data_IF_009959682355
#
_entry.id   IF_009959682355
#
_cell.length_a   1.000
_cell.length_b   1.000
_cell.length_c   1.000
_cell.angle_alpha   90.00
_cell.angle_beta   90.00
_cell.angle_gamma   90.00
#
_symmetry.space_group_name_H-M   'P 1'
#
loop_
_entity.id
_entity.type
_entity.pdbx_description
1 polymer ?
#
# COMPACT_ATOMS: atom_id res chain seq x y z
N UNK A 1 -2.30 -43.67 -4.95
CA UNK A 1 -2.43 -42.47 -4.63
C UNK A 1 -1.69 -42.51 -3.56
N UNK A 2 -0.63 -41.51 -3.74
CA UNK A 2 0.98 -41.14 -2.64
C UNK A 2 0.24 -39.89 -1.84
N UNK A 3 0.81 -40.40 -0.39
CA UNK A 3 0.52 -39.17 0.40
C UNK A 3 1.37 -38.25 0.44
N UNK A 4 0.76 -36.85 0.89
CA UNK A 4 1.05 -35.43 0.68
C UNK A 4 2.21 -35.61 1.87
N UNK A 5 3.12 -35.20 1.53
CA UNK A 5 3.96 -34.95 2.43
C UNK A 5 3.70 -33.86 3.61
N UNK A 6 3.88 -33.84 4.94
CA UNK A 6 3.77 -33.19 5.49
C UNK A 6 4.09 -31.78 5.94
N UNK A 7 3.46 -30.70 6.17
CA UNK A 7 4.11 -29.37 6.24
C UNK A 7 4.41 -29.50 8.06
N UNK A 8 5.59 -29.12 8.10
CA UNK A 8 7.02 -28.53 9.25
C UNK A 8 5.13 -28.18 10.08
N UNK A 9 5.06 -28.93 11.69
CA UNK A 9 3.66 -28.23 12.57
C UNK A 9 3.77 -27.39 12.76
N UNK A 10 5.29 -26.05 12.57
CA UNK A 10 5.40 -25.12 13.97
C UNK A 10 4.80 -23.81 13.55
N UNK A 11 3.54 -23.67 12.45
CA UNK A 11 3.02 -22.45 12.44
C UNK A 11 1.26 -22.71 12.53
N UNK A 12 1.55 -22.93 13.98
CA UNK A 12 -0.47 -22.74 14.53
C UNK A 12 0.34 -22.14 15.65
N UNK A 13 0.08 -20.67 15.33
CA UNK A 13 -0.25 -19.38 16.40
C UNK A 13 -1.16 -18.55 15.14
N UNK A 14 -2.70 -18.27 15.86
CA UNK A 14 -3.50 -17.43 14.62
C UNK A 14 -2.77 -16.12 14.60
N UNK A 15 -2.73 -15.41 13.70
CA UNK A 15 -1.73 -14.15 13.48
C UNK A 15 -2.66 -13.04 14.48
N UNK A 16 -3.80 -13.25 15.20
CA UNK A 16 -5.04 -12.28 15.81
C UNK A 16 -4.95 -12.96 17.50
N UNK A 17 -4.06 -12.56 18.05
CA UNK A 17 -4.15 -12.42 19.51
C UNK A 17 -4.39 -10.93 20.01
N UNK A 18 -5.17 -10.33 20.67
CA UNK A 18 -4.71 -8.85 20.92
C UNK A 18 -3.86 -9.01 22.36
N UNK A 19 -2.90 -7.90 22.75
CA UNK A 19 -2.18 -8.15 23.65
C UNK A 19 -2.87 -7.58 25.03
N UNK A 20 -2.61 -8.09 26.04
CA UNK A 20 -3.46 -7.70 27.47
C UNK A 20 -3.89 -6.58 27.98
N UNK A 21 -4.76 -6.24 28.24
CA UNK A 21 -5.35 -5.01 28.18
C UNK A 21 -4.19 -4.96 30.04
N UNK A 22 -3.50 -3.84 29.68
CA UNK A 22 -3.28 -3.04 30.84
C UNK A 22 -3.77 -2.36 31.46
N UNK A 23 -4.47 -2.72 32.92
CA UNK A 23 -5.34 -2.05 34.15
C UNK A 23 -4.83 -0.36 33.88
N UNK A 24 -5.88 0.55 33.29
CA UNK A 24 -5.88 2.01 33.59
C UNK A 24 -5.49 2.44 35.54
N UNK A 25 -4.62 2.54 35.73
CA UNK A 25 -4.37 3.60 36.64
C UNK A 25 -5.28 4.93 36.91
N UNK A 26 -5.80 5.25 37.20
CA UNK A 26 -6.39 6.86 37.00
C UNK A 26 -5.58 7.36 38.31
N UNK A 27 -4.57 8.77 37.18
CA UNK A 27 -4.24 9.64 38.07
C UNK A 27 -5.08 11.11 38.20
N UNK A 28 -5.98 11.22 39.40
CA UNK A 28 -6.61 12.62 38.97
C UNK A 28 -5.27 14.10 38.94
N UNK A 29 -4.85 14.44 37.62
CA UNK A 29 -4.53 15.89 38.40
C UNK A 29 -4.71 17.51 37.98
N UNK A 30 -5.24 18.09 38.45
CA UNK A 30 -5.95 19.56 39.10
C UNK A 30 -5.79 20.65 37.95
N UNK A 31 -7.08 20.93 37.64
CA UNK A 31 -7.34 21.95 36.09
C UNK A 31 -6.81 23.09 36.71
N UNK A 32 -5.16 24.11 36.47
CA UNK A 32 -5.15 25.46 35.98
C UNK A 32 -5.67 25.98 34.99
N UNK A 33 -6.51 27.04 34.64
CA UNK A 33 -6.83 27.73 33.61
C UNK A 33 -5.97 29.01 33.54
N UNK A 34 -5.35 29.09 32.41
CA UNK A 34 -5.02 30.42 32.17
C UNK A 34 -5.73 30.50 30.69
N UNK A 35 -6.16 31.62 30.63
CA UNK A 35 -6.71 32.42 29.53
C UNK A 35 -5.48 33.17 28.78
N UNK A 36 -5.88 33.07 27.28
CA UNK A 36 -4.53 34.13 26.17
C UNK A 36 -5.03 34.00 24.60
N UNK A 37 -5.12 34.88 24.12
CA UNK A 37 -4.62 35.41 22.90
C UNK A 37 -4.96 34.10 22.05
N UNK A 38 -5.70 34.63 20.67
CA UNK A 38 -5.78 33.73 19.62
C UNK A 38 -4.77 34.75 18.87
N UNK A 39 -3.94 34.22 18.27
CA UNK A 39 -2.91 34.58 17.17
C UNK A 39 -2.91 33.65 15.83
N UNK A 40 -3.58 33.97 14.74
CA UNK A 40 -3.50 33.16 13.77
C UNK A 40 -2.39 32.90 12.88
N UNK A 41 -1.62 31.86 12.83
CA UNK A 41 0.05 31.73 12.63
C UNK A 41 -0.14 30.92 10.99
N UNK A 42 -0.06 32.08 10.18
CA UNK A 42 -0.08 31.03 8.88
C UNK A 42 1.45 30.28 8.76
N UNK A 43 1.37 29.40 8.41
CA UNK A 43 3.12 28.75 8.64
C UNK A 43 3.31 28.70 6.93
N UNK A 44 3.77 29.17 7.19
CA UNK A 44 4.83 29.33 5.79
C UNK A 44 6.24 28.20 5.48
N UNK A 45 5.97 27.40 4.58
CA UNK A 45 6.39 25.92 4.45
C UNK A 45 7.68 26.02 4.28
N UNK A 46 8.76 26.86 4.71
CA UNK A 46 10.35 27.37 4.82
C UNK A 46 10.55 27.17 6.32
N UNK A 47 9.99 27.49 7.00
CA UNK A 47 10.44 27.22 8.60
C UNK A 47 10.84 26.07 9.33
N UNK A 48 10.36 24.63 8.47
CA UNK A 48 10.94 23.61 9.36
C UNK A 48 12.57 22.53 8.81
N UNK A 49 12.93 23.44 7.87
CA UNK A 49 14.22 22.90 7.26
C UNK A 49 15.40 23.58 8.05
N UNK A 50 15.20 24.33 9.18
CA UNK A 50 16.60 24.32 10.57
C UNK A 50 16.49 23.71 11.71
N UNK A 51 16.10 22.48 11.66
CA UNK A 51 16.16 21.78 12.75
C UNK A 51 18.19 20.88 12.33
N UNK A 52 18.25 20.94 13.26
CA UNK A 52 19.81 20.64 13.15
C UNK A 52 20.29 19.12 13.19
N UNK A 53 19.49 18.16 12.93
CA UNK A 53 19.56 16.65 12.70
C UNK A 53 21.22 16.42 11.29
N UNK A 54 22.04 15.96 11.82
CA UNK A 54 22.82 15.51 11.11
C UNK A 54 22.70 14.24 10.29
N UNK A 55 22.55 14.11 8.80
CA UNK A 55 22.54 12.77 8.01
C UNK A 55 23.10 12.17 8.86
N UNK A 56 23.07 11.02 8.43
CA UNK A 56 23.27 9.77 8.71
C UNK A 56 24.53 8.95 7.26
N UNK A 57 25.32 9.18 7.96
CA UNK A 57 26.36 8.52 6.55
C UNK A 57 26.26 7.09 6.47
N UNK A 58 26.23 6.92 5.12
CA UNK A 58 26.12 5.91 4.63
C UNK A 58 26.66 4.13 5.41
N UNK A 59 27.23 4.77 5.62
CA UNK A 59 28.44 3.47 6.34
C UNK A 59 27.82 3.22 7.79
N UNK A 60 27.45 4.29 8.38
CA UNK A 60 26.89 3.91 9.86
C UNK A 60 25.77 3.59 10.13
N UNK A 61 25.70 2.84 11.62
CA UNK A 61 24.14 2.14 11.65
C UNK A 61 23.11 2.45 11.39
N UNK A 62 22.08 2.16 10.82
CA UNK A 62 20.67 2.41 10.62
C UNK A 62 20.23 2.70 11.66
N UNK A 63 19.41 4.16 12.10
CA UNK A 63 19.02 4.65 13.83
C UNK A 63 17.41 4.03 13.80
N UNK A 64 17.35 3.67 14.97
CA UNK A 64 16.14 3.37 15.04
C UNK A 64 15.11 3.50 14.82
N UNK A 65 13.85 3.01 14.54
CA UNK A 65 12.76 3.42 13.79
C UNK A 65 11.97 4.65 14.54
N UNK A 66 11.88 4.82 15.78
CA UNK A 66 11.52 6.02 16.30
C UNK A 66 12.29 7.43 16.48
N UNK A 67 13.39 7.19 15.55
CA UNK A 67 14.10 8.06 15.56
C UNK A 67 13.97 8.65 13.90
N UNK A 68 13.91 7.63 13.50
CA UNK A 68 13.50 8.26 11.91
C UNK A 68 12.22 8.76 11.55
N UNK A 69 11.30 7.96 12.69
CA UNK A 69 9.79 7.93 12.59
C UNK A 69 9.92 9.97 13.13
N UNK A 70 10.91 9.98 13.77
CA UNK A 70 10.79 11.57 14.35
C UNK A 70 10.99 12.43 13.42
N UNK A 71 11.99 12.54 12.83
CA UNK A 71 12.36 13.47 11.82
C UNK A 71 10.88 14.03 10.39
N UNK A 72 9.94 13.01 10.59
CA UNK A 72 9.19 13.34 9.48
C UNK A 72 7.61 13.25 10.59
N UNK A 73 7.73 13.32 11.44
CA UNK A 73 6.59 13.29 12.66
C UNK A 73 5.84 14.82 12.37
N UNK A 74 6.70 16.11 12.01
CA UNK A 74 6.14 17.17 11.96
C UNK A 74 5.04 17.52 10.65
N UNK A 75 5.40 16.59 10.05
CA UNK A 75 4.27 16.40 8.51
C UNK A 75 3.48 15.62 8.30
N UNK A 76 2.81 15.15 9.73
CA UNK A 76 1.69 14.11 10.49
C UNK A 76 0.15 14.99 10.26
N UNK A 77 0.12 16.15 9.96
CA UNK A 77 -0.59 16.76 10.57
C UNK A 77 -2.09 16.65 9.97
N UNK A 78 -3.42 16.28 10.26
CA UNK A 78 -4.93 15.79 9.51
C UNK A 78 -5.72 16.64 9.35
N UNK A 79 -5.83 17.26 8.57
CA UNK A 79 -6.64 18.56 8.81
C UNK A 79 -7.92 17.73 7.83
N UNK A 80 -9.19 17.94 8.54
CA UNK A 80 -10.30 17.40 8.19
C UNK A 80 -10.88 17.59 7.13
N UNK A 81 -10.83 19.26 6.85
CA UNK A 81 -11.56 19.78 5.77
C UNK A 81 -10.90 19.84 4.03
N UNK A 82 -9.45 19.66 4.01
CA UNK A 82 -8.80 19.06 3.27
C UNK A 82 -9.16 17.86 2.62
N UNK A 83 -9.19 16.68 3.80
CA UNK A 83 -9.35 15.50 3.32
C UNK A 83 -10.55 15.64 3.00
N UNK A 84 -12.09 15.92 3.10
CA UNK A 84 -13.29 16.04 2.62
C UNK A 84 -12.92 16.56 1.42
N UNK A 85 -12.39 17.95 0.97
CA UNK A 85 -12.36 18.48 -0.38
C UNK A 85 -11.52 17.30 -1.27
N UNK A 86 -10.47 17.21 -0.89
CA UNK A 86 -9.62 15.81 -2.13
C UNK A 86 -10.98 14.89 -2.49
N UNK A 87 -12.13 14.25 -1.28
CA UNK A 87 -12.83 12.77 -1.29
C UNK A 87 -13.65 13.92 -2.31
N UNK A 88 -14.27 14.76 -2.29
CA UNK A 88 -15.59 15.62 -2.91
C UNK A 88 -15.20 15.86 -4.20
N UNK A 89 -13.89 16.50 -4.56
CA UNK A 89 -13.07 16.34 -5.82
C UNK A 89 -13.13 15.01 -6.67
N UNK A 90 -12.42 14.16 -6.40
CA UNK A 90 -12.46 13.00 -6.32
C UNK A 90 -13.24 12.04 -7.53
N UNK A 91 -14.99 12.32 -6.03
CA UNK A 91 -15.81 12.11 -6.38
C UNK A 91 -16.58 12.72 -7.69
N UNK A 92 -16.27 13.66 -7.94
CA UNK A 92 -16.75 14.91 -8.74
C UNK A 92 -16.40 14.26 -9.85
N UNK A 93 -14.81 14.21 -9.89
CA UNK A 93 -14.25 13.84 -11.39
C UNK A 93 -14.40 12.07 -11.99
N UNK A 94 -14.99 11.92 -10.67
CA UNK A 94 -15.69 9.97 -11.33
C UNK A 94 -16.77 9.99 -11.60
N UNK A 95 -17.76 11.05 -11.48
CA UNK A 95 -18.91 11.06 -12.00
C UNK A 95 -19.14 11.76 -12.94
N UNK A 96 -17.91 12.64 -13.43
CA UNK A 96 -17.85 13.44 -14.76
C UNK A 96 -17.20 12.32 -15.59
N UNK A 97 -16.28 11.60 -15.25
CA UNK A 97 -15.70 10.46 -16.11
C UNK A 97 -16.79 9.29 -16.19
N UNK A 98 -17.67 8.90 -15.61
CA UNK A 98 -18.76 8.09 -15.40
C UNK A 98 -19.70 8.64 -16.83
N UNK A 99 -20.18 10.26 -16.34
CA UNK A 99 -21.25 10.58 -17.52
C UNK A 99 -20.73 10.41 -19.33
N UNK A 100 -19.17 10.28 -19.29
CA UNK A 100 -18.31 10.66 -20.40
C UNK A 100 -18.86 8.90 -20.80
N UNK A 101 -18.39 8.35 -19.55
CA UNK A 101 -18.22 6.58 -20.07
C UNK A 101 -20.16 6.10 -20.58
N UNK A 102 -20.91 6.63 -20.04
CA UNK A 102 -22.20 6.48 -20.52
C UNK A 102 -22.96 6.90 -21.34
N UNK A 103 -22.65 8.13 -21.17
CA UNK A 103 -23.38 9.41 -22.15
C UNK A 103 -22.88 9.71 -23.68
N UNK A 104 -21.62 9.74 -23.94
CA UNK A 104 -20.60 9.98 -25.09
C UNK A 104 -21.08 9.32 -26.39
N UNK A 105 -21.52 9.99 -27.26
CA UNK A 105 -22.02 9.25 -28.67
C UNK A 105 -21.04 7.99 -29.12
N UNK A 106 -19.35 8.37 -29.09
CA UNK A 106 -18.68 7.68 -29.61
C UNK A 106 -18.22 6.72 -28.16
N UNK A 107 -18.13 5.26 -28.88
CA UNK A 107 -17.73 4.22 -28.25
C UNK A 107 -16.08 4.46 -27.69
N UNK A 108 -15.25 4.77 -28.47
CA UNK A 108 -13.98 5.00 -28.02
C UNK A 108 -13.85 6.25 -27.29
N UNK A 109 -14.69 7.33 -26.63
CA UNK A 109 -14.69 8.20 -26.01
C UNK A 109 -15.24 7.56 -24.66
N UNK A 110 -16.04 6.76 -24.69
CA UNK A 110 -16.58 5.77 -23.64
C UNK A 110 -15.78 5.25 -23.26
N UNK A 111 -14.56 4.33 -23.75
CA UNK A 111 -14.13 3.21 -23.23
C UNK A 111 -12.79 4.36 -22.68
N UNK A 112 -12.43 5.60 -23.39
CA UNK A 112 -11.33 6.53 -22.70
C UNK A 112 -11.92 7.22 -21.33
N UNK A 113 -12.90 7.36 -21.35
CA UNK A 113 -13.81 8.11 -19.77
C UNK A 113 -13.82 7.09 -19.17
N UNK A 114 -14.01 5.79 -19.20
CA UNK A 114 -14.03 4.52 -18.00
C UNK A 114 -12.68 4.45 -17.93
N UNK A 115 -11.70 4.40 -18.74
CA UNK A 115 -10.20 3.96 -17.99
C UNK A 115 -9.76 5.50 -17.33
N UNK A 116 -10.75 6.54 -17.63
CA UNK A 116 -10.50 7.97 -16.72
C UNK A 116 -11.18 7.64 -15.29
N UNK A 117 -12.40 7.17 -15.35
CA UNK A 117 -12.83 6.27 -14.11
C UNK A 117 -12.32 5.10 -12.96
N UNK A 118 -11.56 4.50 -13.89
CA UNK A 118 -10.66 3.74 -13.56
C UNK A 118 -9.65 4.55 -12.64
N UNK A 119 -9.13 5.63 -13.54
CA UNK A 119 -7.86 6.21 -12.56
C UNK A 119 -8.39 6.56 -11.66
N UNK A 120 -9.65 7.58 -11.82
CA UNK A 120 -9.92 8.25 -10.45
C UNK A 120 -10.43 7.13 -9.34
N UNK A 121 -11.52 6.18 -10.07
CA UNK A 121 -11.43 5.25 -8.51
C UNK A 121 -9.94 4.87 -8.28
N UNK A 122 -8.71 4.83 -8.39
CA UNK A 122 -7.22 4.70 -7.92
C UNK A 122 -7.27 5.37 -7.15
N UNK A 123 -7.75 6.80 -7.18
CA UNK A 123 -7.31 8.04 -6.04
C UNK A 123 -8.16 8.17 -4.94
N UNK A 124 -9.59 7.71 -5.61
CA UNK A 124 -10.34 7.45 -4.01
C UNK A 124 -10.01 6.35 -3.20
N UNK A 125 -9.08 5.48 -4.21
CA UNK A 125 -8.84 4.20 -3.40
C UNK A 125 -7.32 4.21 -2.43
N UNK A 126 -6.82 5.08 -2.77
CA UNK A 126 -5.55 5.82 -1.91
C UNK A 126 -5.71 6.84 -0.69
N UNK A 127 -7.27 7.30 -0.68
CA UNK A 127 -7.97 8.33 0.06
C UNK A 127 -8.68 7.16 0.85
N UNK A 128 -9.02 6.06 0.66
CA UNK A 128 -9.52 5.24 1.39
C UNK A 128 -8.17 4.13 2.07
N UNK A 129 -7.18 4.36 1.21
CA UNK A 129 -6.36 3.31 2.57
C UNK A 129 -5.75 4.45 3.45
N UNK A 130 -5.60 5.85 3.30
CA UNK A 130 -5.41 6.77 4.30
C UNK A 130 -6.10 6.33 5.83
N UNK A 131 -7.44 6.30 5.47
CA UNK A 131 -8.48 6.83 5.89
C UNK A 131 -8.20 5.24 7.24
N UNK A 132 -7.70 3.84 6.05
CA UNK A 132 -7.09 2.47 6.93
C UNK A 132 -6.29 3.26 8.15
N UNK A 133 -5.11 3.69 7.73
CA UNK A 133 -4.05 4.28 8.68
C UNK A 133 -4.34 4.82 9.66
N UNK A 134 -5.72 5.73 9.27
CA UNK A 134 -6.20 6.57 10.61
C UNK A 134 -5.51 8.03 10.26
N UNK A 135 -4.83 8.10 8.94
CA UNK A 135 -4.12 9.07 8.66
C UNK A 135 -4.88 10.03 8.20
N UNK A 136 -6.13 9.86 7.66
CA UNK A 136 -7.22 10.83 6.80
C UNK A 136 -7.43 12.02 7.52
N UNK A 137 -8.19 11.87 8.60
CA UNK A 137 -8.76 12.74 9.90
C UNK A 137 -7.64 12.16 11.24
N UNK A 138 -8.22 13.28 12.37
CA UNK A 138 -7.90 12.99 13.64
C UNK A 138 -9.13 12.04 14.25
N UNK A 139 -9.97 12.09 13.23
CA UNK A 139 -11.46 11.36 14.34
C UNK A 139 -11.18 9.76 13.54
N UNK A 140 -11.00 8.96 14.53
CA UNK A 140 -11.35 7.60 14.19
C UNK A 140 -12.60 7.07 13.46
N UNK A 141 -14.09 7.50 14.24
CA UNK A 141 -14.97 6.79 13.77
C UNK A 141 -15.24 7.41 11.80
N UNK A 142 -14.66 8.62 11.95
CA UNK A 142 -14.87 9.40 10.66
C UNK A 142 -13.82 8.79 9.46
N UNK A 143 -13.03 8.39 9.92
CA UNK A 143 -11.89 7.57 9.22
C UNK A 143 -12.22 6.27 8.48
N UNK A 144 -12.87 5.27 9.22
CA UNK A 144 -13.92 4.54 9.07
C UNK A 144 -15.33 4.33 8.12
N UNK A 145 -15.46 5.64 8.00
CA UNK A 145 -16.90 5.55 7.18
C UNK A 145 -16.15 6.41 5.57
N UNK A 146 -15.71 7.29 5.89
CA UNK A 146 -14.91 7.82 4.51
C UNK A 146 -13.95 6.89 3.80
N UNK A 147 -13.43 5.92 4.65
CA UNK A 147 -12.59 5.12 4.09
C UNK A 147 -13.37 3.72 3.41
N UNK A 148 -15.12 3.68 3.95
CA UNK A 148 -15.59 3.03 2.88
C UNK A 148 -16.57 3.65 2.12
N UNK A 149 -16.51 4.36 2.15
CA UNK A 149 -17.17 5.06 0.86
C UNK A 149 -16.07 5.70 -0.30
N UNK A 150 -14.77 5.67 0.29
CA UNK A 150 -13.78 6.04 -0.91
C UNK A 150 -13.33 4.39 -1.95
N UNK A 151 -13.53 3.38 -0.92
CA UNK A 151 -13.42 2.18 -1.38
C UNK A 151 -14.38 1.46 -2.34
N UNK A 152 -15.52 2.14 -2.30
CA UNK A 152 -16.99 1.75 -2.98
C UNK A 152 -17.06 1.37 -4.48
N UNK A 153 -16.25 2.13 -5.27
CA UNK A 153 -15.66 2.32 -6.57
C UNK A 153 -14.81 1.27 -7.18
N UNK A 154 -14.11 0.91 -6.38
CA UNK A 154 -13.10 -0.26 -6.31
C UNK A 154 -13.30 -1.73 -5.98
N UNK A 155 -14.89 -1.69 -5.55
CA UNK A 155 -15.57 -2.85 -4.38
C UNK A 155 -14.63 -3.75 -3.56
N UNK A 156 -14.03 -2.67 -2.64
CA UNK A 156 -12.79 -3.55 -1.74
C UNK A 156 -13.74 -3.19 -0.15
N UNK A 157 -13.56 -4.61 0.25
CA UNK A 157 -14.16 -4.14 1.47
C UNK A 157 -13.20 -3.41 2.71
N UNK A 158 -13.84 -2.61 3.29
CA UNK A 158 -12.82 -1.55 3.53
C UNK A 158 -12.11 -2.30 5.21
N UNK A 159 -12.71 -2.97 5.89
CA UNK A 159 -11.96 -4.09 7.19
C UNK A 159 -11.12 -5.20 6.89
N UNK A 160 -11.32 -5.49 5.27
CA UNK A 160 -10.04 -6.55 5.17
C UNK A 160 -9.20 -6.03 4.51
N UNK A 161 -9.52 -5.21 4.12
CA UNK A 161 -8.03 -4.30 3.02
C UNK A 161 -7.09 -4.00 4.67
N UNK A 162 -7.77 -2.82 5.68
CA UNK A 162 -7.32 -2.55 6.62
C UNK A 162 -6.28 -3.54 7.51
N UNK A 163 -6.77 -4.84 7.90
CA UNK A 163 -6.09 -5.60 8.57
C UNK A 163 -5.36 -6.87 7.50
N UNK A 164 -5.38 -6.74 5.95
CA UNK A 164 -4.26 -6.89 5.04
C UNK A 164 -3.43 -5.99 4.67
N UNK A 165 -3.31 -5.10 4.90
CA UNK A 165 -2.43 -3.57 4.63
C UNK A 165 -1.78 -3.63 5.93
N UNK A 166 -2.24 -3.06 6.93
CA UNK A 166 -1.77 -2.25 8.01
C UNK A 166 -0.84 -3.72 8.85
N UNK A 167 -1.98 -4.74 9.06
CA UNK A 167 -1.23 -5.77 10.20
C UNK A 167 -0.13 -7.07 9.41
N UNK A 168 -0.80 -6.87 8.16
CA UNK A 168 0.17 -8.12 7.33
C UNK A 168 1.25 -7.55 6.57
N UNK A 169 0.61 -6.70 5.20
CA UNK A 169 2.17 -6.18 4.71
C UNK A 169 2.51 -5.19 5.25
N UNK A 170 2.56 -4.24 5.91
CA UNK A 170 3.05 -3.20 6.53
C UNK A 170 3.67 -3.57 7.60
N UNK A 171 3.12 -4.92 8.63
CA UNK A 171 3.64 -5.42 10.06
C UNK A 171 5.18 -6.34 9.36
N UNK A 172 5.27 -7.04 8.36
CA UNK A 172 5.95 -8.05 7.60
C UNK A 172 6.37 -7.74 6.47
N UNK A 173 6.57 -6.53 5.55
CA UNK A 173 6.98 -6.29 4.24
C UNK A 173 8.16 -6.94 3.56
N UNK A 174 7.70 -7.90 3.47
CA UNK A 174 8.68 -8.57 2.11
C UNK A 174 9.86 -9.65 3.10
N UNK A 175 8.66 -10.42 4.22
CA UNK A 175 9.25 -11.28 5.09
C UNK A 175 8.17 -12.27 4.73
N UNK A 176 9.33 -12.97 3.71
CA UNK A 176 8.42 -14.28 3.02
C UNK A 176 7.21 -15.46 4.09
N UNK A 177 6.38 -15.59 3.53
CA UNK A 177 5.42 -16.31 4.51
C UNK A 177 4.31 -15.57 5.56
N UNK A 178 4.61 -14.37 5.25
CA UNK A 178 3.66 -13.47 5.96
C UNK A 178 3.43 -12.57 4.88
N UNK A 179 4.35 -11.69 4.61
CA UNK A 179 4.07 -10.56 3.21
C UNK A 179 3.53 -11.42 1.79
N UNK A 180 2.61 -11.00 1.39
CA UNK A 180 1.86 -11.78 0.14
C UNK A 180 2.00 -10.84 -1.26
N UNK A 181 2.04 -9.22 -0.52
CA UNK A 181 2.63 -8.18 -1.88
C UNK A 181 3.25 -8.63 -3.13
N UNK A 182 2.78 -9.47 -3.76
CA UNK A 182 4.48 -9.59 -4.88
C UNK A 182 4.89 -10.55 -4.16
N UNK A 183 5.33 -11.44 -3.52
CA UNK A 183 5.81 -12.48 -2.82
C UNK A 183 6.64 -13.28 -3.88
N UNK A 184 7.79 -13.46 -4.08
CA UNK A 184 8.35 -13.99 -4.83
C UNK A 184 8.95 -15.35 -4.55
N UNK A 185 8.40 -16.83 -5.40
CA UNK A 185 8.88 -18.06 -5.67
C UNK A 185 10.17 -18.06 -4.94
N UNK A 186 11.05 -18.97 -4.32
CA UNK A 186 12.29 -19.42 -4.58
C UNK A 186 12.50 -20.57 -5.69
N UNK A 187 13.06 -21.06 -6.14
CA UNK A 187 13.66 -21.49 -6.97
C UNK A 187 13.08 -22.74 -7.28
N UNK A 188 12.91 -23.40 -5.61
CA UNK A 188 12.61 -24.56 -5.56
C UNK A 188 11.12 -24.79 -5.21
N UNK A 189 10.42 -23.84 -4.53
CA UNK A 189 8.91 -23.30 -4.78
C UNK A 189 8.32 -23.44 -5.80
N UNK A 190 9.35 -22.45 -7.01
CA UNK A 190 8.08 -22.60 -8.50
C UNK A 190 8.57 -23.45 -9.45
N UNK A 191 9.72 -24.43 -8.85
CA UNK A 191 9.46 -25.44 -9.41
C UNK A 191 8.70 -26.77 -9.05
N UNK A 192 8.27 -27.14 -7.86
CA UNK A 192 7.35 -27.98 -7.19
C UNK A 192 5.74 -27.31 -7.28
N UNK A 193 5.39 -25.87 -8.22
CA UNK A 193 3.98 -25.65 -8.68
C UNK A 193 3.89 -26.55 -10.02
N UNK A 194 2.01 -26.41 -9.91
CA UNK A 194 1.61 -27.30 -10.44
C UNK A 194 2.14 -26.49 -12.31
N UNK A 195 2.10 -26.95 -13.53
CA UNK A 195 1.91 -26.13 -14.77
C UNK A 195 0.96 -24.98 -14.68
N UNK A 196 -0.09 -24.86 -14.23
CA UNK A 196 -1.19 -23.89 -14.52
C UNK A 196 -0.50 -22.32 -13.62
N UNK A 197 -0.07 -23.13 -12.65
CA UNK A 197 0.59 -22.35 -11.36
C UNK A 197 1.65 -21.29 -11.88
N UNK A 198 2.59 -22.57 -12.64
CA UNK A 198 3.88 -21.58 -12.84
C UNK A 198 3.34 -20.83 -14.35
N UNK A 199 2.38 -21.05 -15.11
CA UNK A 199 1.94 -20.42 -16.37
C UNK A 199 1.72 -19.10 -15.48
N UNK A 200 0.84 -19.19 -14.90
CA UNK A 200 0.32 -18.18 -13.89
C UNK A 200 1.46 -17.23 -13.29
N UNK A 201 2.05 -17.57 -12.66
CA UNK A 201 3.30 -17.35 -12.09
C UNK A 201 4.30 -16.20 -13.08
N UNK A 202 4.53 -16.76 -14.33
CA UNK A 202 5.12 -16.26 -15.48
C UNK A 202 4.31 -14.89 -16.01
N UNK A 203 3.03 -15.25 -16.06
CA UNK A 203 2.07 -13.77 -17.05
C UNK A 203 1.95 -13.33 -16.07
N UNK A 204 1.68 -13.23 -14.78
CA UNK A 204 2.12 -12.08 -13.53
C UNK A 204 3.15 -11.33 -13.51
N UNK A 205 4.45 -11.78 -13.47
CA UNK A 205 5.89 -11.41 -13.39
C UNK A 205 5.95 -11.16 -15.00
N UNK A 206 5.35 -10.86 -16.17
CA UNK A 206 5.46 -10.71 -17.58
C UNK A 206 6.00 -8.72 -17.71
N UNK A 207 5.17 -8.54 -16.41
CA UNK A 207 5.36 -6.54 -16.65
C UNK A 207 4.23 -6.20 -17.34
N UNK A 208 3.29 -7.42 -18.24
CA UNK A 208 2.33 -6.52 -19.01
C UNK A 208 1.15 -7.16 -17.97
N UNK A 209 1.03 -7.83 -16.96
CA UNK A 209 0.16 -8.93 -16.40
C UNK A 209 -0.33 -8.20 -15.01
N UNK A 210 0.13 -6.57 -14.31
CA UNK A 210 0.35 -7.05 -12.26
C UNK A 210 -1.04 -6.58 -12.48
N UNK A 211 -1.65 -5.88 -13.05
CA UNK A 211 -3.50 -5.93 -12.46
C UNK A 211 -4.32 -7.88 -12.48
N UNK A 212 -3.59 -8.53 -13.64
CA UNK A 212 -4.04 -9.96 -13.46
C UNK A 212 -3.71 -10.62 -11.72
N UNK A 213 -2.43 -9.94 -11.62
CA UNK A 213 -1.99 -10.36 -10.17
C UNK A 213 -2.76 -9.95 -9.00
N UNK A 214 -3.10 -8.42 -8.87
CA UNK A 214 -4.04 -8.00 -8.13
C UNK A 214 -5.23 -8.24 -8.16
N UNK A 215 -6.19 -8.26 -9.10
CA UNK A 215 -7.29 -9.17 -8.85
C UNK A 215 -7.38 -10.31 -8.67
N UNK A 216 -6.64 -11.15 -8.74
CA UNK A 216 -6.64 -12.53 -8.53
C UNK A 216 -6.21 -12.90 -7.17
N UNK A 217 -4.97 -12.31 -7.03
CA UNK A 217 -4.23 -12.72 -5.42
C UNK A 217 -4.41 -11.96 -4.46
N UNK A 218 -4.74 -11.01 -4.97
CA UNK A 218 -5.11 -9.72 -3.86
C UNK A 218 -6.53 -9.43 -3.81
N UNK A 219 -7.19 -9.14 -4.67
CA UNK A 219 -8.47 -8.49 -4.42
C UNK A 219 -9.60 -9.61 -4.34
N UNK A 220 -9.25 -10.66 -5.62
CA UNK A 220 -10.30 -11.99 -4.82
C UNK A 220 -10.10 -13.08 -3.83
N UNK A 221 -9.08 -13.09 -3.84
CA UNK A 221 -8.25 -14.53 -2.52
C UNK A 221 -7.95 -13.50 -0.96
N UNK A 222 -7.93 -12.12 -1.19
CA UNK A 222 -7.36 -11.68 -0.11
C UNK A 222 -8.83 -11.09 0.62
N UNK A 223 -8.76 -10.37 -0.16
CA UNK A 223 -9.73 -9.12 -0.38
C UNK A 223 -11.30 -9.27 -0.09
N UNK A 224 -11.79 -10.45 -0.47
CA UNK A 224 -12.98 -10.59 -1.44
C UNK A 224 -13.92 -11.76 -0.76
N UNK A 225 -13.11 -12.62 -1.27
CA UNK A 225 -13.04 -14.34 0.15
C UNK A 225 -12.08 -14.47 -0.05
N UNK A 226 -11.50 -14.06 1.65
CA UNK A 226 -10.11 -14.23 2.30
C UNK A 226 -10.62 -15.97 2.63
N UNK A 227 -9.43 -16.46 2.38
CA UNK A 227 -9.12 -18.01 2.74
C UNK A 227 -9.08 -18.24 4.38
N UNK A 228 -9.39 -19.40 5.22
CA UNK A 228 -8.90 -20.02 6.44
C UNK A 228 -7.52 -19.86 6.74
N UNK A 229 -6.68 -19.96 5.72
CA UNK A 229 -5.23 -19.60 5.95
C UNK A 229 -4.72 -18.67 6.18
N UNK A 230 -5.80 -17.43 5.51
CA UNK A 230 -4.97 -16.06 5.25
C UNK A 230 -5.85 -15.26 6.68
N UNK A 231 -7.10 -15.26 6.93
CA UNK A 231 -7.89 -14.99 8.17
C UNK A 231 -7.90 -15.93 9.16
N UNK A 232 -7.24 -16.75 10.25
CA UNK A 232 -7.84 -17.33 11.01
C UNK A 232 -9.12 -17.04 11.65
N UNK A 233 -9.92 -15.96 11.84
CA UNK A 233 -11.23 -16.02 12.68
C UNK A 233 -11.69 -15.03 11.15
N UNK A 234 -13.19 -15.58 11.44
CA UNK A 234 -14.30 -14.35 10.64
C UNK A 234 -15.00 -13.15 11.69
N UNK A 235 -15.03 -12.26 11.35
CA UNK A 235 -15.62 -11.09 11.84
C UNK A 235 -16.53 -10.29 11.62
N UNK A 236 -17.86 -10.09 12.34
CA UNK A 236 -19.09 -9.40 11.67
C UNK A 236 -18.73 -8.64 10.73
N UNK A 237 -17.64 -7.80 11.03
CA UNK A 237 -17.63 -6.63 10.20
C UNK A 237 -17.41 -7.23 8.85
N UNK A 238 -16.24 -7.89 8.55
CA UNK A 238 -15.70 -8.18 7.39
C UNK A 238 -17.08 -9.20 6.34
N UNK A 239 -18.07 -9.24 6.84
CA UNK A 239 -18.95 -9.86 6.32
C UNK A 239 -19.83 -8.25 5.85
N UNK A 240 -20.26 -7.63 7.12
CA UNK A 240 -20.85 -6.39 6.71
C UNK A 240 -19.98 -5.35 5.43
N UNK A 241 -18.90 -5.74 5.38
CA UNK A 241 -18.00 -4.84 4.27
C UNK A 241 -17.76 -5.80 2.82
N UNK A 242 -18.46 -6.22 2.66
CA UNK A 242 -18.53 -7.33 1.88
C UNK A 242 -20.19 -7.28 1.14
N UNK A 243 -21.02 -7.29 1.93
CA UNK A 243 -22.42 -7.18 1.77
C UNK A 243 -22.68 -5.42 0.91
N UNK A 244 -21.72 -4.50 2.13
CA UNK A 244 -22.05 -3.38 1.39
C UNK A 244 -21.74 -3.11 0.18
N UNK A 245 -19.94 -3.55 -0.59
CA UNK A 245 -19.53 -3.19 -1.82
C UNK A 245 -20.25 -4.37 -2.75
N UNK A 246 -21.25 -5.38 -2.27
CA UNK A 246 -21.66 -6.33 -3.61
C UNK A 246 -23.08 -5.22 -3.53
N UNK A 247 -23.70 -5.27 -2.74
CA UNK A 247 -24.63 -3.97 -3.02
C UNK A 247 -24.71 -3.21 -3.36
N UNK A 248 -23.79 -2.43 -3.14
CA UNK A 248 -23.13 -1.25 -4.33
C UNK A 248 -22.90 -1.53 -5.58
N UNK A 249 -22.33 -3.09 -5.76
CA UNK A 249 -22.00 -2.79 -6.84
C UNK A 249 -23.27 -3.95 -7.68
N UNK A 250 -24.42 -3.83 -7.10
CA UNK A 250 -25.23 -4.25 -7.69
C UNK A 250 -26.49 -3.16 -8.32
N UNK A 251 -26.35 -2.48 -7.27
CA UNK A 251 -26.97 -1.05 -7.75
C UNK A 251 -26.87 -0.49 -8.96
N UNK A 252 -25.41 -0.26 -8.87
CA UNK A 252 -24.67 0.41 -9.97
C UNK A 252 -24.41 -0.07 -11.13
N UNK A 253 -24.52 -1.43 -11.24
CA UNK A 253 -24.85 -2.48 -12.53
C UNK A 253 -25.94 -2.13 -12.94
N UNK A 254 -27.29 -2.32 -11.79
CA UNK A 254 -28.53 -2.32 -12.22
C UNK A 254 -28.97 -0.41 -13.03
N UNK A 255 -28.03 0.36 -12.39
CA UNK A 255 -28.50 1.90 -12.86
C UNK A 255 -28.16 1.76 -13.95
N UNK A 256 -26.68 1.24 -14.43
CA UNK A 256 -25.76 1.43 -15.64
C UNK A 256 -26.67 0.73 -16.85
N UNK A 257 -27.41 -0.30 -16.56
CA UNK A 257 -28.68 -1.23 -17.63
C UNK A 257 -29.74 -0.46 -17.39
N UNK A 258 -30.10 0.48 -16.41
CA UNK A 258 -31.42 1.56 -16.66
C UNK A 258 -30.52 2.67 -17.44
N UNK A 259 -29.76 3.26 -17.56
CA UNK A 259 -29.52 4.10 -18.33
C UNK A 259 -29.23 3.97 -19.67
N UNK A 260 -29.27 2.61 -20.30
CA UNK A 260 -29.02 1.71 -20.76
C UNK A 260 -30.43 1.82 -21.60
N UNK A 261 -31.51 1.32 -21.01
CA UNK A 261 -32.26 1.08 -21.44
C UNK A 261 -33.34 2.36 -21.74
N UNK A 262 -33.01 3.95 -20.62
CA UNK A 262 -33.83 4.97 -20.87
C UNK A 262 -33.06 5.86 -22.00
N UNK A 263 -31.32 5.25 -22.35
CA UNK A 263 -30.92 6.11 -23.44
C UNK A 263 -30.97 5.29 -24.93
N UNK A 264 -31.43 4.21 -24.77
CA UNK A 264 -31.83 2.85 -25.90
C UNK A 264 -30.72 2.70 -26.67
N UNK A 265 -29.59 2.39 -25.73
CA UNK A 265 -28.02 2.52 -26.08
C UNK A 265 -27.85 0.81 -25.77
N UNK A 266 -27.21 -0.03 -25.81
CA UNK A 266 -26.40 -1.66 -25.82
C UNK A 266 -26.28 -1.64 -24.33
N UNK A 267 -27.07 -1.91 -23.28
CA UNK A 267 -26.46 -2.77 -21.97
C UNK A 267 -25.27 -3.06 -22.09
N UNK A 268 -24.67 -3.94 -22.94
CA UNK A 268 -23.54 -4.85 -23.01
C UNK A 268 -22.38 -3.41 -23.07
N UNK A 269 -22.89 -2.53 -24.08
CA UNK A 269 -21.37 -1.91 -23.88
C UNK A 269 -21.79 -0.68 -23.24
N UNK A 270 -22.72 0.08 -22.28
CA UNK A 270 -22.09 0.59 -21.24
C UNK A 270 -21.95 -0.16 -20.04
N UNK A 271 -22.39 -1.51 -19.87
CA UNK A 271 -21.65 -2.32 -18.77
C UNK A 271 -20.04 -2.74 -18.71
N UNK A 272 -19.65 -2.62 -20.18
CA UNK A 272 -18.44 -2.67 -20.29
C UNK A 272 -17.40 -1.39 -20.29
N UNK A 273 -18.41 -0.17 -20.40
CA UNK A 273 -17.49 1.01 -20.62
C UNK A 273 -17.59 1.44 -19.20
N UNK A 274 -19.17 1.45 -18.34
CA UNK A 274 -19.15 2.37 -17.16
C UNK A 274 -18.68 0.75 -16.04
N UNK A 275 -18.64 -0.30 -15.97
CA UNK A 275 -17.90 -1.32 -15.25
C UNK A 275 -16.70 -1.72 -15.57
N UNK A 276 -16.38 -2.46 -16.39
CA UNK A 276 -15.58 -3.65 -16.70
C UNK A 276 -14.33 -2.55 -16.86
N UNK A 277 -14.59 -1.97 -17.85
CA UNK A 277 -13.24 -0.79 -18.15
C UNK A 277 -12.72 -0.25 -17.15
N UNK A 278 -13.68 0.64 -15.90
CA UNK A 278 -13.02 1.02 -15.15
C UNK A 278 -12.52 0.40 -14.07
N UNK A 279 -13.00 -1.13 -13.25
CA UNK A 279 -12.50 -1.94 -12.48
C UNK A 279 -11.15 -2.39 -13.03
N UNK A 280 -10.90 -3.11 -14.09
CA UNK A 280 -9.78 -3.41 -14.88
C UNK A 280 -8.98 -2.32 -15.03
N UNK A 281 -9.16 -1.21 -15.40
CA UNK A 281 -8.12 -0.35 -15.16
C UNK A 281 -7.46 -0.26 -13.89
N UNK A 282 -8.48 -0.12 -12.89
CA UNK A 282 -7.97 0.56 -11.64
C UNK A 282 -7.00 -0.95 -10.87
N UNK A 283 -7.76 -2.11 -11.43
CA UNK A 283 -6.55 -3.24 -10.79
C UNK A 283 -5.19 -3.24 -11.69
N UNK A 284 -5.30 -3.24 -12.75
CA UNK A 284 -3.80 -2.79 -13.23
C UNK A 284 -3.31 -1.84 -12.94
N UNK A 285 -3.46 -0.72 -12.70
CA UNK A 285 -2.96 0.72 -11.89
C UNK A 285 -2.60 0.46 -10.62
N UNK A 286 -2.91 -0.07 -9.68
CA UNK A 286 -2.86 -1.04 -8.44
C UNK A 286 -2.06 -1.73 -8.21
N UNK A 287 -1.84 -2.89 -9.37
CA UNK A 287 -1.42 -4.01 -9.78
C UNK A 287 0.08 -3.53 -10.15
N UNK A 288 0.49 -2.53 -10.60
CA UNK A 288 1.24 -1.89 -10.92
C UNK A 288 2.16 -1.04 -9.73
N UNK A 289 1.15 -0.21 -9.06
CA UNK A 289 1.61 0.41 -7.86
C UNK A 289 2.15 -0.28 -6.95
N UNK A 290 1.79 -1.44 -6.38
CA UNK A 290 2.17 -2.68 -5.21
C UNK A 290 3.15 -3.31 -5.81
N UNK A 291 3.54 -3.18 -7.33
CA UNK A 291 4.71 -4.01 -7.71
C UNK A 291 5.61 -3.20 -7.77
N UNK A 292 5.73 -2.10 -8.24
CA UNK A 292 6.75 -0.90 -8.02
C UNK A 292 7.45 -0.52 -6.74
N UNK A 293 6.48 -0.60 -6.38
CA UNK A 293 6.67 -0.37 -4.48
C UNK A 293 7.68 -0.90 -3.43
N UNK A 294 8.02 -2.33 -4.16
CA UNK A 294 8.55 -3.10 -3.49
C UNK A 294 9.19 -4.46 -4.16
N UNK A 295 9.24 -3.96 -5.38
CA UNK A 295 10.38 -4.67 -6.42
C UNK A 295 10.74 -4.27 -7.43
N UNK A 296 12.30 -4.56 -6.86
CA UNK A 296 13.30 -4.01 -7.63
C UNK A 296 14.98 -4.64 -7.28
N UNK A 297 16.12 -4.62 -8.45
CA UNK A 297 16.90 -5.81 -8.18
C UNK A 297 17.60 -4.94 -7.14
N UNK A 298 17.59 -4.11 -6.03
CA UNK A 298 17.99 -2.99 -5.21
C UNK A 298 17.42 -3.92 -4.09
N UNK A 299 15.61 -4.68 -4.03
CA UNK A 299 15.16 -4.86 -2.72
C UNK A 299 15.35 -6.14 -2.47
N UNK A 300 15.24 -6.08 -1.33
CA UNK A 300 15.87 -7.82 -0.55
C UNK A 300 14.41 -8.38 -0.38
N UNK A 301 14.18 -9.78 -0.13
CA UNK A 301 13.45 -10.32 0.65
C UNK A 301 13.85 -11.68 1.50
N UNK A 302 13.52 -11.76 2.61
CA UNK A 302 13.97 -12.05 3.98
C UNK A 302 13.02 -13.55 4.30
N UNK A 303 13.31 -14.54 4.55
CA UNK A 303 12.67 -15.56 4.94
C UNK A 303 12.93 -15.82 6.89
N UNK A 304 14.08 -15.24 7.63
CA UNK A 304 14.23 -15.13 8.85
C UNK A 304 13.68 -13.50 9.70
N UNK A 305 12.85 -13.95 10.69
CA UNK A 305 12.15 -12.42 11.18
C UNK A 305 13.03 -11.53 11.97
N UNK A 306 14.09 -12.32 12.55
CA UNK A 306 14.91 -11.52 13.32
C UNK A 306 16.10 -11.06 12.53
N UNK A 307 16.50 -11.78 11.08
CA UNK A 307 17.61 -11.42 10.17
C UNK A 307 16.55 -9.87 9.78
N UNK A 308 15.36 -10.51 9.32
CA UNK A 308 14.31 -9.16 8.68
C UNK A 308 14.42 -8.26 9.58
N UNK A 309 14.12 -8.12 11.16
CA UNK A 309 13.96 -6.68 11.58
C UNK A 309 15.38 -6.21 12.08
N UNK A 310 16.42 -6.68 12.02
CA UNK A 310 17.50 -6.20 11.62
C UNK A 310 18.11 -5.37 10.57
N UNK A 311 16.81 -5.84 9.47
CA UNK A 311 17.68 -4.69 7.88
C UNK A 311 16.87 -3.11 7.84
N UNK A 312 16.19 -2.71 8.76
CA UNK A 312 14.92 -1.90 8.76
C UNK A 312 14.08 -1.51 7.69
N UNK A 313 13.28 -2.94 7.73
CA UNK A 313 12.69 -3.08 6.48
C UNK A 313 11.80 -1.98 6.27
N UNK A 314 11.20 -1.23 7.06
CA UNK A 314 10.31 0.08 6.49
C UNK A 314 11.24 1.06 5.61
N UNK A 315 12.50 0.91 5.32
CA UNK A 315 13.47 2.03 4.28
C UNK A 315 14.25 0.79 3.24
N UNK A 316 14.35 -0.66 3.85
CA UNK A 316 15.46 -0.92 2.99
C UNK A 316 14.53 -2.17 1.63
N UNK A 317 12.76 -1.91 1.94
CA UNK A 317 12.30 -3.00 1.28
C UNK A 317 10.79 -2.40 0.53
N UNK A 318 11.24 -0.58 0.36
CA UNK A 318 10.56 0.36 -0.16
C UNK A 318 11.37 0.74 -1.16
N UNK A 319 10.66 1.70 -2.08
CA UNK A 319 11.02 1.95 -3.39
C UNK A 319 10.41 3.57 -3.44
N UNK A 320 10.99 4.99 -3.49
CA UNK A 320 10.88 6.15 -4.02
C UNK A 320 10.64 6.14 -5.45
N UNK A 321 9.72 5.84 -6.23
CA UNK A 321 8.92 6.27 -7.68
C UNK A 321 8.73 7.44 -7.98
N UNK A 322 9.49 8.38 -8.98
CA UNK A 322 9.28 9.61 -8.93
C UNK A 322 9.05 9.70 -10.63
N UNK A 323 8.23 10.42 -10.63
CA UNK A 323 7.63 10.69 -12.25
C UNK A 323 8.04 11.90 -12.86
N UNK A 324 7.89 12.13 -13.95
CA UNK A 324 8.50 13.75 -14.69
C UNK A 324 6.89 14.62 -14.53
N UNK A 325 6.95 15.00 -14.82
CA UNK A 325 5.54 16.49 -14.93
C UNK A 325 4.53 16.71 -13.53
N UNK A 326 5.12 16.17 -12.51
CA UNK A 326 4.27 16.06 -11.54
C UNK A 326 3.49 15.07 -11.06
N UNK A 327 3.40 13.69 -12.26
CA UNK A 327 2.13 12.69 -12.00
C UNK A 327 2.05 12.05 -10.70
N UNK A 328 3.26 12.17 -9.79
CA UNK A 328 2.96 11.85 -8.66
C UNK A 328 2.02 12.74 -7.65
N UNK A 329 1.45 13.62 -8.01
CA UNK A 329 0.70 14.41 -7.40
C UNK A 329 -0.91 13.82 -7.74
N UNK A 330 -0.85 13.77 -8.98
CA UNK A 330 -1.95 12.80 -9.55
C UNK A 330 -2.74 11.74 -8.82
N UNK A 331 -1.70 11.09 -8.78
CA UNK A 331 -1.88 9.76 -7.34
C UNK A 331 -1.44 9.90 -6.09
N UNK A 332 -2.03 11.19 -5.96
CA UNK A 332 -2.08 11.79 -4.47
C UNK A 332 -0.62 10.97 -3.61
N UNK A 333 -0.01 11.38 -4.24
CA UNK A 333 2.16 11.25 -3.63
C UNK A 333 1.84 9.48 -3.18
N UNK A 334 1.21 8.61 -3.64
CA UNK A 334 1.35 6.94 -3.01
C UNK A 334 3.01 6.80 -3.34
N UNK A 335 3.64 7.83 -4.31
CA UNK A 335 4.92 7.17 -4.80
C UNK A 335 5.97 7.24 -4.05
N UNK A 336 5.88 8.11 -2.79
CA UNK A 336 6.75 8.28 -1.78
C UNK A 336 6.55 7.49 -0.75
N UNK A 337 6.63 6.68 -0.81
CA UNK A 337 6.65 5.07 -0.30
C UNK A 337 7.17 4.88 1.03
N UNK A 338 8.41 5.17 1.26
CA UNK A 338 9.14 4.70 2.34
C UNK A 338 8.97 5.64 3.37
N UNK A 339 8.63 7.06 3.04
CA UNK A 339 7.68 7.95 4.17
C UNK A 339 6.56 7.16 4.46
N UNK A 340 5.49 6.88 3.77
CA UNK A 340 4.52 6.16 3.59
C UNK A 340 4.77 4.65 5.10
N UNK A 341 5.64 4.16 4.67
CA UNK A 341 6.13 2.53 5.75
C UNK A 341 6.78 3.00 6.65
N UNK A 342 7.75 3.98 7.11
CA UNK A 342 8.26 4.82 8.04
C UNK A 342 7.25 5.34 9.18
N UNK A 343 6.39 5.99 8.33
CA UNK A 343 5.03 6.38 8.99
C UNK A 343 3.58 6.61 8.57
N UNK A 344 3.14 5.08 8.58
CA UNK A 344 1.39 5.07 8.04
C UNK A 344 0.47 6.19 9.08
N UNK A 345 0.76 6.58 9.50
CA UNK A 345 0.12 8.22 10.22
C UNK A 345 0.25 9.62 9.43
N UNK A 346 1.16 9.58 8.50
CA UNK A 346 0.90 10.69 7.25
C UNK A 346 0.29 10.55 6.72
N UNK A 347 -0.47 11.69 6.59
CA UNK A 347 -1.98 11.72 5.52
C UNK A 347 -1.01 12.39 4.42
N UNK A 348 -1.56 11.57 3.19
CA UNK A 348 -0.95 11.54 1.60
C UNK A 348 -0.64 12.94 1.21
N UNK A 349 -1.02 14.29 1.67
CA UNK A 349 -0.33 15.58 1.34
C UNK A 349 0.77 16.09 2.65
N UNK A 350 1.56 14.94 3.29
CA UNK A 350 2.02 15.27 3.52
C UNK A 350 3.63 14.48 3.06
N UNK A 351 3.42 13.39 2.81
CA UNK A 351 4.28 12.20 2.48
C UNK A 351 5.37 12.87 0.97
N UNK A 352 4.88 13.74 0.49
CA UNK A 352 6.11 14.39 -0.52
C UNK A 352 7.42 14.76 0.52
N UNK A 353 6.57 16.21 1.36
CA UNK A 353 7.85 16.45 2.04
C UNK A 353 8.64 15.72 3.20
N UNK A 354 7.30 14.67 3.76
CA UNK A 354 8.34 13.17 4.53
C UNK A 354 9.28 12.88 3.97
N UNK A 355 9.05 12.85 2.94
CA UNK A 355 10.05 11.44 1.81
C UNK A 355 11.04 12.27 1.29
N UNK A 356 11.49 13.69 1.20
CA UNK A 356 12.01 14.44 0.98
C UNK A 356 12.98 14.67 2.25
N UNK A 357 12.37 14.70 3.38
CA UNK A 357 12.77 14.98 4.45
C UNK A 357 13.96 13.74 4.94
N UNK A 358 13.15 12.68 4.91
CA UNK A 358 13.85 10.74 4.68
C UNK A 358 15.19 10.88 4.08
N UNK A 359 15.08 11.43 2.54
CA UNK A 359 15.97 11.44 1.64
C UNK A 359 17.37 11.83 2.06
N UNK A 360 16.94 13.48 2.51
CA UNK A 360 17.74 14.39 3.29
C UNK A 360 18.78 14.05 4.40
N UNK A 361 17.67 12.64 4.89
CA UNK A 361 18.63 12.38 6.42
C UNK A 361 18.89 11.39 6.39
N UNK A 362 18.59 10.46 4.98
CA UNK A 362 19.58 9.17 5.09
C UNK A 362 20.30 9.05 3.37
N UNK A 363 20.60 10.03 3.07
CA UNK A 363 21.67 9.66 1.92
C UNK A 363 22.14 8.37 1.29
N UNK A 364 22.09 7.76 -0.21
CA UNK A 364 22.35 7.09 -0.68
C UNK A 364 21.25 5.35 0.33
N UNK A 365 20.44 5.27 1.35
CA UNK A 365 19.71 4.37 1.80
C UNK A 365 18.71 3.97 1.15
N UNK A 366 17.84 4.73 0.97
CA UNK A 366 16.11 4.75 0.44
C UNK A 366 16.49 4.69 -1.19
N UNK A 367 16.01 4.04 -1.80
CA UNK A 367 15.79 3.48 -3.20
C UNK A 367 14.72 4.31 -4.05
N UNK A 368 15.76 5.20 -4.45
CA UNK A 368 14.82 6.29 -5.17
C UNK A 368 15.00 6.12 -6.39
N UNK A 369 14.27 6.10 -7.63
CA UNK A 369 14.31 5.80 -9.20
C UNK A 369 12.96 6.54 -9.70
N UNK A 370 14.12 6.76 -10.66
CA UNK A 370 12.80 7.76 -12.01
C UNK A 370 12.36 6.89 -12.63
N UNK A 371 11.01 6.91 -13.04
CA UNK A 371 10.42 6.18 -13.76
C UNK A 371 10.36 6.09 -15.07
N UNK A 372 10.71 5.10 -16.41
CA UNK A 372 11.25 4.70 -17.80
C UNK A 372 10.61 3.32 -17.57
N UNK A 373 9.66 3.17 -18.89
CA UNK A 373 9.27 1.61 -19.40
C UNK A 373 10.72 0.83 -19.31
N UNK A 374 11.33 1.24 -19.38
CA UNK A 374 13.36 0.78 -20.33
C UNK A 374 13.24 0.24 -18.50
N UNK A 375 13.06 0.66 -17.43
CA UNK A 375 13.51 0.22 -16.21
C UNK A 375 12.44 -0.79 -15.66
N UNK A 376 10.94 0.05 -15.89
CA UNK A 376 10.27 -1.00 -15.37
C UNK A 376 10.01 -2.48 -16.09
N UNK A 377 10.11 -2.74 -17.20
CA UNK A 377 10.41 -4.23 -17.96
C UNK A 377 12.11 -4.49 -17.86
N UNK A 378 12.84 -3.95 -17.21
CA UNK A 378 14.32 -4.57 -17.00
C UNK A 378 14.53 -4.83 -15.57
N UNK A 379 13.68 -4.64 -14.86
CA UNK A 379 12.69 -4.82 -13.36
C UNK A 379 12.19 -5.92 -13.18
N UNK A 380 10.78 -6.33 -14.25
CA UNK A 380 9.70 -7.27 -14.71
C UNK A 380 10.84 -8.31 -15.02
N UNK A 381 11.73 -8.54 -15.83
CA UNK A 381 12.44 -9.19 -16.47
C UNK A 381 13.64 -9.86 -15.63
N UNK A 382 13.94 -9.05 -14.73
CA UNK A 382 14.64 -9.17 -13.36
C UNK A 382 14.51 -9.97 -12.57
N UNK A 383 13.43 -9.42 -11.87
CA UNK A 383 13.33 -10.22 -10.90
C UNK A 383 12.06 -10.64 -11.10
N UNK A 384 12.34 -12.05 -11.19
CA UNK A 384 11.82 -13.35 -11.40
C UNK A 384 11.47 -14.17 -10.07
N UNK A 385 12.34 -14.91 -9.70
CA UNK A 385 12.50 -15.78 -8.30
C UNK A 385 13.26 -14.89 -7.74
N UNK A 386 12.99 -15.47 -5.71
CA UNK A 386 14.41 -14.94 -4.88
C UNK A 386 15.16 -15.84 -4.77
N UNK A 387 16.40 -15.90 -4.67
CA UNK A 387 17.25 -16.85 -3.69
C UNK A 387 17.24 -16.37 -2.71
N UNK A 388 16.53 -17.00 -1.48
CA UNK A 388 17.10 -16.57 -0.01
C UNK A 388 18.26 -16.69 0.36
N UNK A 389 18.73 -18.07 0.23
CA UNK A 389 20.13 -18.34 0.70
C UNK A 389 21.19 -17.24 0.23
N UNK A 390 21.06 -16.75 -0.95
CA UNK A 390 22.65 -16.58 -1.87
C UNK A 390 21.56 -14.29 -1.88
N UNK A 391 20.52 -14.22 -1.26
CA UNK A 391 20.17 -13.04 -1.07
C UNK A 391 20.14 -12.02 -2.69
N UNK A 392 19.50 -13.20 -3.46
CA UNK A 392 19.59 -12.38 -5.15
C UNK A 392 17.95 -12.61 -5.61
N UNK A 393 18.18 -11.64 -6.63
CA UNK A 393 17.10 -12.08 -7.43
C UNK A 393 17.49 -13.44 -8.53
N UNK A 394 16.35 -13.81 -9.15
CA UNK A 394 17.06 -15.01 -9.95
C UNK A 394 16.10 -14.99 -11.35
N UNK A 395 16.19 -15.50 -12.28
CA UNK A 395 15.42 -15.98 -13.64
C UNK A 395 15.04 -16.73 -12.63
N UNK A 396 13.52 -17.31 -13.90
CA UNK A 396 13.18 -18.85 -14.38
C UNK A 396 13.72 -20.03 -13.83
N UNK A 397 15.79 -20.09 -13.91
CA UNK A 397 16.02 -21.46 -14.12
C UNK A 397 17.02 -20.90 -12.95
N UNK A 398 16.77 -20.22 -12.05
CA UNK A 398 17.58 -19.69 -10.85
C UNK A 398 18.94 -19.16 -11.02
N UNK A 399 19.00 -18.59 -12.19
CA UNK A 399 20.70 -17.99 -12.35
C UNK A 399 20.59 -16.74 -12.20
N UNK A 400 21.22 -16.01 -10.84
CA UNK A 400 21.37 -14.51 -10.42
C UNK A 400 20.87 -13.42 -11.41
N UNK A 401 20.28 -12.30 -11.53
CA UNK A 401 19.93 -11.91 -12.03
C UNK A 401 20.11 -10.23 -11.57
N UNK A 402 20.64 -10.19 -10.06
CA UNK A 402 21.03 -9.00 -9.41
C UNK A 402 22.25 -9.45 -8.19
N UNK A 403 22.91 -8.14 -7.96
CA UNK A 403 23.88 -8.56 -6.92
C UNK A 403 23.21 -9.32 -5.53
N UNK A 404 23.93 -9.85 -4.73
CA UNK A 404 23.58 -10.08 -3.54
C UNK A 404 23.20 -8.67 -2.33
N UNK A 405 22.60 -8.84 -2.16
CA UNK A 405 22.22 -7.60 -1.45
C UNK A 405 22.52 -7.70 0.32
N UNK A 406 24.33 -7.77 0.33
CA UNK A 406 24.99 -7.31 1.46
C UNK A 406 24.76 -6.74 2.54
N UNK A 407 24.06 -5.38 1.65
CA UNK A 407 24.19 -4.06 2.36
C UNK A 407 23.27 -3.73 3.65
N UNK A 408 22.28 -4.85 3.56
CA UNK A 408 21.15 -4.54 4.14
C UNK A 408 21.19 -5.07 5.81
N UNK A 409 22.58 -5.72 6.14
CA UNK A 409 22.78 -6.24 7.16
C UNK A 409 23.67 -5.29 7.98
N UNK A 410 23.94 -4.01 7.66
CA UNK A 410 24.16 -3.45 8.36
C UNK A 410 23.49 -3.09 9.79
N UNK A 411 24.26 -3.46 11.39
CA UNK A 411 23.29 -3.55 12.33
C UNK A 411 22.63 -2.02 12.90
N UNK A 412 21.86 -2.62 13.40
CA UNK A 412 20.77 -0.97 13.74
C UNK A 412 21.37 -0.94 15.19
N UNK A 413 21.70 0.41 15.26
CA UNK A 413 22.40 1.27 16.61
C UNK A 413 21.66 0.44 17.56
N UNK A 414 22.38 0.40 18.86
CA UNK A 414 22.04 -0.16 20.27
C UNK A 414 20.82 0.25 20.14
N UNK A 415 19.85 -0.43 20.69
CA UNK A 415 18.17 -0.11 20.90
C UNK A 415 17.79 0.37 21.78
N UNK A 416 18.35 1.11 23.18
CA UNK A 416 17.92 1.14 23.74
C UNK A 416 16.93 2.37 23.80
N UNK A 417 16.07 2.77 24.81
CA UNK A 417 15.29 3.80 24.41
C UNK A 417 15.55 4.68 25.00
N UNK A 418 15.38 6.09 24.13
CA UNK A 418 16.08 7.58 24.89
C UNK A 418 15.57 7.85 26.22
N UNK A 419 14.95 7.47 26.96
CA UNK A 419 14.20 7.51 28.18
C UNK A 419 14.91 6.57 29.50
N UNK A 420 15.54 5.33 29.47
CA UNK A 420 16.17 4.82 30.16
C UNK A 420 16.85 5.39 30.89
N UNK A 421 16.41 5.59 32.55
CA UNK A 421 17.70 6.37 33.08
C UNK A 421 18.93 5.81 33.03
N UNK A 422 19.78 6.75 32.65
CA UNK A 422 21.91 6.34 32.68
C UNK A 422 21.78 5.71 34.26
N UNK A 423 22.36 4.47 34.46
CA UNK A 423 22.23 4.13 35.52
C UNK A 423 23.77 4.94 35.87
N UNK A 424 23.80 5.99 37.51
CA UNK A 424 24.75 6.22 37.93
C UNK A 424 25.93 5.18 38.43
#
# INVERSE_FOLDING_TARGET
MPRAAGVPSAIRRPICAPPPSSARRRHSVGASRSAGGGASMSFRGADFMNDSFTPVHVDDPMPHRKVIRSWITPFGQRVIARSIVLLVVDYLLLFAAFAGALLAPSSIVKIVCGMAAGFVTGRLFIIGHDACHQSLTPNHRLNRWLGRIAFLPSLTPYSLWEVGHNVVHHGYTNLKGFDFVWAPHTPDEFAALSPTRRFLDRLYRSGWAPGLYYLVEIWWLRMYFPTKTYLGASRPVFRRDCLLVTGFAAIWIGAVVWIAAATHQSALLLVVTGVVVPFLFWCSMFGFVVYVHHTDPRISWHANRTEWSRTAPFVSTTLHLTFPFGIGALMHHIMEHTAHHVDMSIPLYGLKDAQAKLEAMLPGRIVVQRFSWRWYFDTARRCKLYDIERKCWTDYLGRPTSDAHLRADAPMADQRPIDAPRDA
#
